data_IF_027646964278
#
_entry.id   IF_027646964278
#
_cell.length_a   1.000
_cell.length_b   1.000
_cell.length_c   1.000
_cell.angle_alpha   90.00
_cell.angle_beta   90.00
_cell.angle_gamma   90.00
#
_symmetry.space_group_name_H-M   'P 1'
#
loop_
_entity.id
_entity.type
_entity.pdbx_description
1 polymer ?
#
# COMPACT_ATOMS: atom_id res chain seq x y z
N UNK A 1 -14.30 9.86 23.95
CA UNK A 1 -14.99 9.71 22.29
C UNK A 1 -14.23 10.95 21.83
N UNK A 2 -13.33 11.71 22.01
CA UNK A 2 -13.13 12.90 21.46
C UNK A 2 -11.74 13.48 20.72
N UNK A 3 -10.97 12.33 19.97
CA UNK A 3 -9.75 12.51 19.58
C UNK A 3 -9.26 11.94 18.05
N UNK A 4 -10.38 11.37 17.58
CA UNK A 4 -9.65 10.47 16.26
C UNK A 4 -10.33 11.96 14.91
N UNK A 5 -10.78 13.15 15.29
CA UNK A 5 -10.34 14.11 14.75
C UNK A 5 -9.54 15.14 14.62
N UNK A 6 -8.62 14.52 15.24
CA UNK A 6 -7.50 15.53 15.57
C UNK A 6 -5.72 14.37 15.52
N UNK A 7 -6.12 13.11 14.76
CA UNK A 7 -4.71 12.39 14.78
C UNK A 7 -3.88 13.09 14.55
N UNK A 8 -2.60 13.89 14.87
CA UNK A 8 -1.50 14.68 14.50
C UNK A 8 -1.14 13.90 13.00
N UNK A 9 -1.51 12.91 12.73
CA UNK A 9 -0.89 12.06 11.29
C UNK A 9 -1.59 12.74 10.29
N UNK A 10 -2.91 13.19 10.36
CA UNK A 10 -3.60 13.72 9.74
C UNK A 10 -3.57 15.51 9.31
N UNK A 11 -4.06 15.81 10.71
CA UNK A 11 -3.59 17.14 10.69
C UNK A 11 -2.48 18.01 9.39
N UNK A 12 -1.64 17.35 8.55
CA UNK A 12 -0.95 18.19 7.35
C UNK A 12 -1.73 18.11 6.18
N UNK A 13 -2.88 17.16 6.13
CA UNK A 13 -3.66 17.06 4.78
C UNK A 13 -5.08 17.77 5.26
N UNK A 14 -5.36 17.92 6.67
CA UNK A 14 -6.45 18.87 6.99
C UNK A 14 -5.89 20.44 6.20
N UNK A 15 -4.63 20.43 6.96
CA UNK A 15 -3.98 22.32 6.94
C UNK A 15 -3.97 22.47 5.57
N UNK A 16 -3.77 21.91 4.62
CA UNK A 16 -3.60 21.84 3.07
C UNK A 16 -4.95 22.02 2.49
N UNK A 17 -6.12 21.06 2.95
CA UNK A 17 -7.11 21.18 2.42
C UNK A 17 -7.78 22.76 2.90
N UNK A 18 -7.79 23.00 4.10
CA UNK A 18 -8.13 24.33 4.72
C UNK A 18 -7.29 25.33 3.90
N UNK A 19 -5.52 25.63 3.51
CA UNK A 19 -5.24 26.85 2.74
C UNK A 19 -5.66 26.63 1.55
N UNK A 20 -6.12 25.95 0.80
CA UNK A 20 -6.86 25.45 -0.48
C UNK A 20 -8.00 26.29 -0.32
N UNK A 21 -9.19 25.86 0.72
CA UNK A 21 -10.38 26.33 0.91
C UNK A 21 -10.31 27.64 1.38
N UNK A 22 -9.81 28.59 1.95
CA UNK A 22 -9.05 29.29 2.31
C UNK A 22 -8.55 30.87 1.05
N UNK A 23 -7.74 29.27 0.38
CA UNK A 23 -7.20 30.54 -0.58
C UNK A 23 -8.56 30.79 -2.30
N UNK A 24 -9.68 30.01 -2.11
CA UNK A 24 -10.82 29.96 -2.95
C UNK A 24 -11.49 30.89 -2.07
N UNK A 25 -11.82 30.78 -1.08
CA UNK A 25 -12.87 32.35 -0.45
C UNK A 25 -11.72 33.44 -0.75
N UNK A 26 -10.71 33.46 -0.57
CA UNK A 26 -10.19 34.46 -0.53
C UNK A 26 -10.09 35.58 -1.88
N UNK A 27 -10.08 34.15 -3.10
CA UNK A 27 -9.99 34.71 -4.02
C UNK A 27 -11.49 34.96 -4.93
N UNK A 28 -12.57 34.50 -4.08
CA UNK A 28 -13.75 34.82 -4.33
C UNK A 28 -13.98 35.99 -3.80
N UNK A 29 -13.81 36.67 -2.57
CA UNK A 29 -13.90 37.84 -1.35
C UNK A 29 -13.24 39.07 -2.26
N UNK A 30 -12.32 38.78 -2.90
CA UNK A 30 -11.02 39.64 -3.91
C UNK A 30 -12.46 39.96 -5.13
N UNK A 31 -12.53 38.86 -5.80
CA UNK A 31 -13.41 39.39 -6.54
C UNK A 31 -14.76 39.67 -6.75
N UNK A 32 -15.41 39.68 -5.37
CA UNK A 32 -16.58 40.36 -4.89
C UNK A 32 -16.13 41.78 -5.04
N UNK A 33 -14.73 42.46 -4.63
CA UNK A 33 -14.38 43.69 -3.92
C UNK A 33 -14.52 44.31 -5.00
N UNK A 34 -13.68 43.89 -6.08
CA UNK A 34 -13.71 44.04 -7.77
C UNK A 34 -14.84 44.77 -8.31
N UNK A 35 -15.56 43.75 -8.29
CA UNK A 35 -17.01 43.78 -8.84
C UNK A 35 -17.98 45.06 -8.20
N UNK A 36 -17.57 45.16 -6.74
CA UNK A 36 -18.33 46.84 -6.00
C UNK A 36 -17.41 48.08 -5.83
N UNK A 37 -16.42 47.54 -6.42
CA UNK A 37 -15.49 49.12 -6.88
C UNK A 37 -16.24 49.84 -8.14
N UNK A 38 -15.69 50.96 -7.41
CA UNK A 38 -16.15 52.41 -8.75
C UNK A 38 -15.73 52.04 -10.21
N UNK A 39 -16.83 51.47 -11.05
CA UNK A 39 -16.15 51.14 -12.14
C UNK A 39 -16.52 51.99 -13.77
N UNK A 40 -15.63 52.44 -14.39
CA UNK A 40 -15.92 53.23 -15.54
C UNK A 40 -17.63 53.48 -16.11
N UNK A 41 -18.31 54.71 -16.17
CA UNK A 41 -19.19 54.25 -17.08
C UNK A 41 -19.54 54.08 -18.27
N UNK A 42 -20.54 52.73 -17.92
CA UNK A 42 -21.06 52.01 -19.53
C UNK A 42 -20.03 50.78 -19.54
N UNK A 43 -19.18 50.08 -18.63
CA UNK A 43 -18.72 49.35 -18.21
C UNK A 43 -19.89 47.83 -17.72
N UNK A 44 -20.73 47.75 -17.96
CA UNK A 44 -21.64 46.74 -16.90
C UNK A 44 -21.50 45.40 -16.73
N UNK A 45 -21.04 44.92 -18.39
CA UNK A 45 -20.68 43.59 -19.15
C UNK A 45 -19.23 43.21 -17.55
N UNK A 46 -18.45 44.43 -17.92
CA UNK A 46 -17.25 44.03 -16.89
C UNK A 46 -17.40 43.69 -15.40
N UNK A 47 -18.70 44.35 -14.83
CA UNK A 47 -18.95 44.35 -13.58
C UNK A 47 -19.20 42.79 -13.73
N UNK A 48 -20.33 42.28 -14.31
CA UNK A 48 -21.31 41.18 -14.41
C UNK A 48 -20.54 39.78 -14.57
N UNK A 49 -19.38 40.04 -15.01
CA UNK A 49 -18.20 39.36 -15.35
C UNK A 49 -17.30 39.06 -14.17
N UNK A 50 -17.18 39.81 -13.40
CA UNK A 50 -16.53 39.50 -11.98
C UNK A 50 -17.43 38.86 -11.07
N UNK A 51 -18.77 39.38 -10.65
CA UNK A 51 -19.34 38.99 -10.39
C UNK A 51 -19.51 37.00 -10.61
N UNK A 52 -19.88 36.56 -11.99
CA UNK A 52 -19.89 35.56 -12.22
C UNK A 52 -18.45 34.94 -12.07
N UNK A 53 -16.93 35.03 -11.45
CA UNK A 53 -16.12 35.03 -11.52
C UNK A 53 -15.76 34.62 -9.64
N UNK A 54 -16.33 35.41 -8.79
CA UNK A 54 -16.57 35.25 -7.51
C UNK A 54 -17.89 34.33 -7.23
N UNK A 55 -18.53 33.89 -8.21
CA UNK A 55 -19.55 32.84 -7.92
C UNK A 55 -18.72 31.16 -8.13
N UNK A 56 -17.90 31.45 -9.37
CA UNK A 56 -17.11 30.50 -9.79
C UNK A 56 -16.33 30.13 -8.69
N UNK A 57 -15.31 30.93 -7.69
CA UNK A 57 -14.80 30.80 -7.05
C UNK A 57 -15.13 30.30 -5.98
N UNK A 58 -16.83 30.66 -5.49
CA UNK A 58 -17.62 29.50 -4.44
C UNK A 58 -18.18 28.25 -4.86
N UNK A 59 -18.24 28.39 -5.94
CA UNK A 59 -18.66 26.78 -6.43
C UNK A 59 -17.23 26.04 -6.29
N UNK A 60 -16.26 26.18 -7.02
CA UNK A 60 -14.79 25.25 -6.80
C UNK A 60 -14.71 24.97 -5.07
N UNK A 61 -14.90 26.30 -4.26
CA UNK A 61 -14.52 26.13 -2.69
C UNK A 61 -15.56 24.57 -2.11
N UNK A 62 -16.70 24.95 -2.90
CA UNK A 62 -17.92 23.57 -2.65
C UNK A 62 -17.37 22.57 -2.92
N UNK A 63 -17.37 22.29 -4.37
CA UNK A 63 -16.66 21.10 -4.85
C UNK A 63 -15.49 20.46 -4.21
N UNK A 64 -14.54 21.32 -3.21
CA UNK A 64 -13.25 21.19 -2.91
C UNK A 64 -13.64 19.93 -1.20
N UNK A 65 -14.65 20.92 -0.68
CA UNK A 65 -15.51 20.54 0.53
C UNK A 65 -16.07 20.03 0.27
N UNK A 66 -16.80 19.33 -0.98
CA UNK A 66 -17.42 17.45 -1.06
C UNK A 66 -16.84 17.08 -1.36
N UNK A 67 -15.56 17.47 -2.08
CA UNK A 67 -14.76 15.82 -2.66
C UNK A 67 -13.48 15.87 -1.11
N UNK A 68 -13.28 17.00 -0.45
CA UNK A 68 -12.51 16.33 0.81
C UNK A 68 -13.62 15.90 1.57
N UNK A 69 -14.69 16.06 2.01
CA UNK A 69 -15.58 15.10 3.06
C UNK A 69 -15.87 13.27 2.53
N UNK A 70 -15.91 13.78 0.97
CA UNK A 70 -15.77 12.37 0.36
C UNK A 70 -15.36 11.59 0.09
N UNK A 71 -13.81 12.28 0.52
CA UNK A 71 -12.28 11.83 0.41
C UNK A 71 -12.01 11.00 2.21
N UNK A 72 -12.60 12.09 3.03
CA UNK A 72 -12.29 11.56 4.46
C UNK A 72 -13.14 10.44 4.48
N UNK A 73 -14.39 10.47 4.31
CA UNK A 73 -15.13 9.46 4.35
C UNK A 73 -14.81 7.86 4.06
N UNK A 74 -14.09 7.91 2.49
CA UNK A 74 -13.10 6.52 1.87
C UNK A 74 -12.12 6.25 3.07
N UNK A 75 -11.38 7.33 3.66
CA UNK A 75 -10.10 6.82 4.19
C UNK A 75 -10.51 6.18 5.02
N UNK A 76 -11.98 6.69 6.20
CA UNK A 76 -12.13 5.95 7.25
C UNK A 76 -12.64 4.17 6.84
N UNK A 77 -13.02 3.88 5.53
CA UNK A 77 -13.64 2.74 5.19
C UNK A 77 -12.22 1.83 5.32
N UNK A 78 -11.24 2.46 4.50
CA UNK A 78 -9.68 2.12 4.33
C UNK A 78 -9.32 1.70 5.50
N UNK A 79 -9.28 2.71 6.54
CA UNK A 79 -8.16 2.43 7.74
C UNK A 79 -9.39 1.24 8.42
N UNK A 80 -10.99 1.44 8.57
CA UNK A 80 -11.30 0.02 8.96
C UNK A 80 -10.69 -1.41 8.48
N UNK A 81 -10.48 -1.20 7.26
CA UNK A 81 -9.83 -2.79 6.30
C UNK A 81 -8.95 -3.20 6.69
N UNK A 82 -7.74 -1.79 6.80
CA UNK A 82 -6.36 -1.83 7.38
C UNK A 82 -6.41 -2.34 8.50
N UNK A 83 -7.35 -2.08 9.56
CA UNK A 83 -7.13 -2.66 11.08
C UNK A 83 -7.72 -4.63 10.87
N UNK A 84 -8.26 -4.44 10.27
CA UNK A 84 -9.23 -6.26 10.08
C UNK A 84 -8.05 -6.95 9.56
N UNK A 85 -7.51 -6.27 8.71
CA UNK A 85 -6.21 -7.42 7.84
C UNK A 85 -5.41 -7.63 8.80
N UNK A 86 -4.41 -5.97 9.64
CA UNK A 86 -3.78 -6.62 10.50
C UNK A 86 -4.43 -7.43 11.10
N UNK A 87 -5.50 -7.36 12.40
CA UNK A 87 -5.95 -8.30 12.89
C UNK A 87 -5.85 -10.18 12.20
N UNK A 88 -6.47 -10.24 11.36
CA UNK A 88 -6.10 -11.39 10.23
C UNK A 88 -5.09 -11.83 10.38
N UNK A 89 -3.77 -11.04 9.82
CA UNK A 89 -2.32 -11.13 9.82
C UNK A 89 -1.67 -11.21 10.82
N UNK A 90 -2.38 -11.09 12.20
CA UNK A 90 -1.93 -11.46 13.82
C UNK A 90 -2.24 -13.01 13.96
N UNK A 91 -4.06 -13.21 13.41
CA UNK A 91 -4.19 -14.70 13.73
C UNK A 91 -3.73 -15.99 13.16
N UNK A 92 -2.87 -15.67 11.69
CA UNK A 92 -2.67 -17.16 11.05
C UNK A 92 -1.57 -17.09 11.25
N UNK A 93 -0.62 -16.36 11.74
CA UNK A 93 0.49 -16.97 12.82
C UNK A 93 0.45 -18.52 14.40
N UNK A 94 -0.79 -17.52 14.65
CA UNK A 94 -1.31 -18.06 16.32
C UNK A 94 -2.41 -19.35 15.67
N UNK A 95 -2.90 -19.40 14.35
CA UNK A 95 -3.74 -20.68 14.16
C UNK A 95 -2.77 -21.77 13.95
N UNK A 96 -1.80 -21.52 12.72
CA UNK A 96 -0.88 -22.19 12.55
C UNK A 96 0.33 -22.97 13.27
N UNK A 97 0.73 -21.96 14.53
CA UNK A 97 1.48 -22.28 15.51
C UNK A 97 -0.09 -23.59 16.48
N UNK A 98 -0.69 -23.00 16.59
CA UNK A 98 -1.94 -23.71 17.14
C UNK A 98 -1.81 -25.05 16.79
N UNK A 99 -2.36 -25.50 15.64
CA UNK A 99 -2.42 -26.37 15.08
C UNK A 99 -1.59 -27.74 14.94
N UNK A 100 -0.06 -26.55 14.79
CA UNK A 100 1.71 -27.24 14.74
C UNK A 100 1.31 -28.29 16.12
N UNK A 101 0.71 -27.72 17.44
CA UNK A 101 0.46 -28.22 18.83
C UNK A 101 -0.51 -29.48 19.01
N UNK A 102 -1.38 -29.21 18.10
CA UNK A 102 -2.78 -30.28 18.35
C UNK A 102 -2.63 -31.60 17.10
N UNK A 103 -1.28 -31.01 16.36
CA UNK A 103 -0.67 -32.34 15.64
C UNK A 103 -0.15 -33.19 16.82
N UNK A 104 -0.35 -34.49 16.74
CA UNK A 104 0.32 -35.53 16.86
C UNK A 104 2.05 -35.32 16.49
N UNK A 105 2.61 -35.30 17.87
CA UNK A 105 4.23 -35.52 17.14
C UNK A 105 4.83 -36.26 16.19
N UNK A 106 4.69 -36.76 14.85
CA UNK A 106 5.13 -37.78 14.59
C UNK A 106 6.45 -38.11 14.37
N UNK A 107 7.54 -38.22 14.52
CA UNK A 107 8.74 -38.17 15.00
C UNK A 107 9.90 -38.01 13.59
N UNK A 108 10.36 -36.83 13.65
CA UNK A 108 10.78 -36.27 12.77
C UNK A 108 12.36 -37.38 12.59
N UNK A 109 12.04 -38.13 11.47
CA UNK A 109 12.97 -38.85 11.23
C UNK A 109 14.10 -38.19 10.89
N UNK A 110 15.58 -38.46 10.79
CA UNK A 110 16.73 -37.08 10.91
C UNK A 110 17.28 -37.82 9.44
N UNK A 111 17.27 -36.95 8.76
CA UNK A 111 18.16 -37.19 7.54
C UNK A 111 19.34 -37.43 7.72
N UNK A 112 19.21 -38.67 8.23
CA UNK A 112 20.84 -39.48 7.97
C UNK A 112 21.34 -40.17 6.91
N UNK A 113 21.15 -39.52 5.48
CA UNK A 113 21.66 -39.86 4.44
C UNK A 113 22.89 -38.65 3.77
N UNK A 114 23.78 -38.52 4.64
CA UNK A 114 25.07 -38.57 4.88
C UNK A 114 26.01 -39.03 5.60
N UNK A 115 26.28 -40.52 5.34
CA UNK A 115 27.98 -40.81 5.69
C UNK A 115 28.26 -42.26 4.63
N UNK A 116 28.27 -41.52 3.59
CA UNK A 116 29.01 -42.72 2.33
C UNK A 116 29.93 -43.24 2.56
N UNK A 117 30.01 -44.35 3.58
CA UNK A 117 31.23 -45.08 3.75
C UNK A 117 32.36 -45.79 2.80
N UNK A 118 33.11 -44.98 2.45
CA UNK A 118 34.60 -45.54 1.59
C UNK A 118 34.79 -47.11 2.15
N UNK A 119 33.74 -48.17 1.37
CA UNK A 119 34.30 -49.51 1.62
C UNK A 119 34.20 -49.71 -0.25
N UNK A 120 35.61 -49.22 -0.59
CA UNK A 120 35.85 -50.49 -2.07
C UNK A 120 37.00 -50.21 -2.26
N UNK A 121 38.15 -50.24 -1.42
CA UNK A 121 40.06 -49.67 -1.80
C UNK A 121 40.53 -51.07 -1.11
N UNK A 122 40.34 -52.16 -1.02
CA UNK A 122 41.19 -53.07 -0.66
C UNK A 122 41.31 -54.69 -1.11
N UNK A 123 41.18 -54.75 -2.36
CA UNK A 123 41.27 -56.29 -2.71
C UNK A 123 42.80 -56.26 -3.48
N UNK A 124 43.77 -56.34 -2.98
CA UNK A 124 45.02 -57.14 -2.88
C UNK A 124 45.09 -58.77 -3.65
N UNK A 125 45.40 -58.98 -4.54
CA UNK A 125 46.70 -59.87 -5.27
C UNK A 125 45.79 -61.10 -6.25
N UNK A 126 46.48 -61.79 -6.96
CA UNK A 126 46.83 -62.65 -7.22
C UNK A 126 46.03 -63.43 -8.09
N UNK A 127 46.81 -64.18 -8.85
CA UNK A 127 46.45 -65.62 -9.66
C UNK A 127 45.27 -65.18 -11.04
N UNK A 128 45.15 -65.60 -11.62
CA UNK A 128 45.94 -66.95 -12.69
C UNK A 128 45.18 -66.93 -14.20
N UNK A 129 46.20 -66.92 -15.36
CA UNK A 129 45.70 -67.74 -16.15
C UNK A 129 45.15 -66.69 -17.43
N UNK A 130 46.04 -66.40 -18.36
CA UNK A 130 45.93 -67.44 -19.72
C UNK A 130 44.81 -67.79 -20.51
N UNK A 131 44.00 -67.40 -21.33
CA UNK A 131 44.33 -67.70 -22.59
C UNK A 131 43.92 -66.40 -23.21
N UNK A 132 44.61 -66.67 -24.70
CA UNK A 132 43.97 -65.76 -26.17
C UNK A 132 43.03 -66.33 -27.09
N UNK A 133 42.65 -65.68 -27.38
CA UNK A 133 41.79 -66.04 -28.86
C UNK A 133 40.96 -64.81 -29.76
N UNK A 134 41.70 -64.32 -30.78
CA UNK A 134 41.21 -64.28 -32.05
C UNK A 134 39.50 -63.02 -32.32
N UNK A 135 39.71 -62.10 -32.38
CA UNK A 135 39.78 -61.45 -33.55
C UNK A 135 38.73 -61.14 -34.49
N UNK A 136 38.56 -59.68 -34.49
CA UNK A 136 38.09 -58.84 -36.17
C UNK A 136 38.46 -58.19 -35.88
N UNK A 137 39.50 -57.42 -36.92
CA UNK A 137 39.12 -56.73 -38.03
C UNK A 137 38.16 -54.92 -37.32
N UNK A 138 39.27 -54.15 -37.72
CA UNK A 138 39.04 -52.56 -38.62
C UNK A 138 40.39 -52.56 -39.21
#
# INVERSE_FOLDING_TARGET
MRSYVLQIRWLPWHALWAVLLAGCLGMAWWQWDVATSPHPPGAPVQVWRNYAYAANWLIFAGVAVWFWWRYMRDQRAADQRAAEQREQAEQLPSARSQERLDRPQEPQQPTSRMVEFDIFGSTSGADQADEPEQGRRG
#
